data_IF_906243570199
#
_entry.id   IF_906243570199
#
_cell.length_a   1.000
_cell.length_b   1.000
_cell.length_c   1.000
_cell.angle_alpha   90.00
_cell.angle_beta   90.00
_cell.angle_gamma   90.00
#
_symmetry.space_group_name_H-M   'P 1'
#
loop_
_entity.id
_entity.type
_entity.pdbx_description
1 polymer ?
#
# COMPACT_ATOMS: atom_id res chain seq x y z
N UNK A 1 1.69 13.72 5.02
CA UNK A 1 0.54 12.47 5.36
C UNK A 1 0.51 11.06 4.62
N UNK A 2 0.15 11.63 3.25
CA UNK A 2 -0.04 10.20 2.72
C UNK A 2 1.56 10.14 2.19
N UNK A 3 2.71 10.29 2.75
CA UNK A 3 3.93 9.92 2.63
C UNK A 3 4.50 8.50 3.57
N UNK A 4 3.48 8.43 5.15
CA UNK A 4 3.50 7.34 5.64
C UNK A 4 2.85 5.96 5.42
N UNK A 5 2.00 6.15 4.28
CA UNK A 5 1.43 5.05 3.51
C UNK A 5 2.70 4.55 2.91
N UNK A 6 3.13 5.49 2.15
CA UNK A 6 3.88 5.58 0.81
C UNK A 6 5.12 4.53 1.39
N UNK A 7 5.85 5.13 2.16
CA UNK A 7 6.94 4.55 3.11
C UNK A 7 6.90 3.20 3.81
N UNK A 8 5.77 3.11 4.07
CA UNK A 8 5.33 1.35 4.79
C UNK A 8 4.94 0.37 3.39
N UNK A 9 4.72 1.12 2.35
CA UNK A 9 4.52 -0.18 1.61
C UNK A 9 5.61 0.02 0.70
N UNK A 10 6.47 0.66 0.42
CA UNK A 10 7.36 0.22 0.22
C UNK A 10 8.83 -0.79 1.37
N UNK A 11 8.29 -0.65 2.21
CA UNK A 11 8.86 -1.19 3.26
C UNK A 11 7.95 -2.42 2.81
N UNK A 12 6.87 -2.87 3.19
CA UNK A 12 6.50 -4.31 2.79
C UNK A 12 6.82 -4.67 1.67
N UNK A 13 7.08 -4.22 0.89
CA UNK A 13 7.57 -4.74 -0.80
C UNK A 13 8.90 -5.31 -0.39
N UNK A 14 9.64 -4.27 0.47
CA UNK A 14 11.25 -4.92 0.30
C UNK A 14 11.52 -5.88 1.83
N UNK A 15 10.34 -5.91 2.15
CA UNK A 15 10.50 -6.98 3.33
C UNK A 15 9.70 -8.60 2.78
N UNK A 16 8.75 -8.26 2.01
CA UNK A 16 8.58 -9.57 0.49
C UNK A 16 9.51 -9.72 0.07
N UNK A 17 10.77 -9.21 0.16
CA UNK A 17 11.73 -9.66 -1.27
C UNK A 17 11.40 -9.95 -2.76
N UNK A 18 10.45 -9.35 -3.07
CA UNK A 18 9.84 -8.72 -4.22
C UNK A 18 10.21 -7.82 -5.26
N UNK A 19 10.51 -8.19 -6.22
CA UNK A 19 10.57 -6.85 -7.27
C UNK A 19 9.34 -6.82 -7.54
N UNK A 20 9.03 -4.94 -8.01
CA UNK A 20 7.58 -4.04 -7.88
C UNK A 20 6.60 -5.24 -8.92
N UNK A 21 6.66 -6.05 -9.80
CA UNK A 21 6.04 -6.83 -10.97
C UNK A 21 5.83 -7.91 -10.04
N UNK A 22 6.91 -8.37 -9.07
CA UNK A 22 6.49 -9.53 -8.09
C UNK A 22 5.19 -9.34 -7.06
N UNK A 23 5.28 -8.19 -6.56
CA UNK A 23 4.96 -7.62 -5.41
C UNK A 23 3.30 -7.12 -5.80
N UNK A 24 3.11 -6.74 -7.35
CA UNK A 24 1.98 -6.18 -7.95
C UNK A 24 1.22 -7.46 -8.60
N UNK A 25 1.85 -8.49 -8.62
CA UNK A 25 1.25 -9.88 -9.08
C UNK A 25 0.65 -10.69 -8.08
N UNK A 26 1.61 -10.49 -6.68
CA UNK A 26 0.67 -11.17 -5.50
C UNK A 26 -0.15 -10.39 -5.08
N UNK A 27 -0.66 -9.07 -5.26
CA UNK A 27 -1.63 -8.17 -4.58
C UNK A 27 -2.49 -8.04 -5.96
N UNK A 28 -2.49 -8.91 -6.93
CA UNK A 28 -3.21 -8.91 -8.44
C UNK A 28 -3.65 -7.55 -8.77
N UNK A 29 -2.55 -6.69 -8.80
CA UNK A 29 -2.80 -5.58 -9.14
C UNK A 29 -1.79 -4.93 -10.74
N UNK A 30 -1.93 -4.30 -11.40
CA UNK A 30 -1.07 -3.34 -12.29
C UNK A 30 0.22 -3.28 -11.40
N UNK A 31 1.58 -3.27 -12.44
CA UNK A 31 2.89 -2.97 -11.98
C UNK A 31 2.94 -1.49 -11.93
N UNK A 32 2.38 -0.65 -13.17
CA UNK A 32 1.91 0.53 -13.10
C UNK A 32 1.21 1.24 -12.15
N UNK A 33 -0.12 0.76 -11.85
CA UNK A 33 -0.85 0.75 -10.63
C UNK A 33 -0.01 1.35 -8.78
N UNK A 34 1.19 -0.39 -8.57
CA UNK A 34 1.87 0.04 -7.70
C UNK A 34 2.54 1.03 -7.36
N UNK A 35 3.32 0.69 -9.14
CA UNK A 35 4.20 2.48 -9.03
C UNK A 35 3.35 4.00 -8.99
N UNK A 36 2.23 4.13 -9.11
CA UNK A 36 1.81 5.54 -9.16
C UNK A 36 1.39 5.36 -7.48
N UNK A 37 0.77 4.49 -6.80
CA UNK A 37 0.93 5.05 -5.47
C UNK A 37 1.97 5.28 -4.60
N UNK A 38 3.40 4.17 -5.07
CA UNK A 38 4.85 4.69 -4.47
C UNK A 38 5.00 6.21 -4.51
N UNK A 39 4.80 6.49 -5.83
CA UNK A 39 4.95 7.45 -5.94
C UNK A 39 4.01 8.69 -5.79
N UNK A 40 3.14 8.90 -4.93
CA UNK A 40 2.41 9.28 -4.76
C UNK A 40 0.97 9.99 -5.86
N UNK A 41 1.38 9.55 -6.89
CA UNK A 41 0.24 10.00 -7.74
C UNK A 41 -1.18 9.67 -7.73
N UNK A 42 -1.65 8.30 -7.17
CA UNK A 42 -2.71 7.48 -6.74
C UNK A 42 -2.89 7.73 -5.52
N UNK A 43 -4.03 7.95 -5.08
CA UNK A 43 -4.54 7.63 -4.00
C UNK A 43 -5.07 6.12 -3.92
N UNK A 44 -4.51 5.62 -2.38
CA UNK A 44 -4.97 3.67 -2.31
C UNK A 44 -6.79 4.51 -2.17
N UNK A 45 -6.87 2.45 -3.41
CA UNK A 45 -8.27 2.46 -2.83
C UNK A 45 -8.48 1.67 -1.71
N UNK A 46 -9.52 1.26 -1.51
CA UNK A 46 -10.50 0.31 0.18
C UNK A 46 -10.07 -0.86 -0.42
N UNK A 47 -10.13 -1.69 -1.98
CA UNK A 47 -9.46 -3.01 -2.20
C UNK A 47 -8.42 -2.77 -2.26
N UNK A 48 -6.84 -2.14 -2.53
CA UNK A 48 -5.96 -2.40 -2.27
C UNK A 48 -5.53 -2.28 -0.69
N UNK A 49 -5.91 -1.47 -0.03
CA UNK A 49 -6.10 -1.57 1.50
C UNK A 49 -5.57 -2.81 2.06
N UNK A 50 -7.22 -3.24 1.80
CA UNK A 50 -7.67 -5.02 2.54
C UNK A 50 -6.66 -5.93 1.99
N UNK A 51 -6.51 -5.52 0.70
CA UNK A 51 -5.05 -6.60 0.17
C UNK A 51 -3.89 -6.44 0.56
N UNK A 52 -3.42 -5.55 1.22
CA UNK A 52 -2.05 -4.97 2.13
C UNK A 52 -2.13 -5.68 3.32
N UNK A 53 -3.94 -5.37 3.95
CA UNK A 53 -4.13 -5.97 5.56
C UNK A 53 -3.73 -7.78 5.10
N UNK A 54 -3.76 -8.36 4.13
CA UNK A 54 -3.95 -9.95 4.29
C UNK A 54 -2.27 -10.26 4.25
N UNK A 55 -1.54 -9.21 3.81
CA UNK A 55 0.18 -9.38 3.68
C UNK A 55 0.54 -9.64 5.17
N UNK A 56 1.12 -10.86 5.53
CA UNK A 56 1.65 -11.54 6.84
C UNK A 56 2.49 -10.51 7.48
N UNK A 57 3.74 -9.82 6.53
CA UNK A 57 4.61 -9.38 7.13
C UNK A 57 4.28 -7.56 6.99
N UNK A 58 2.96 -7.04 6.97
CA UNK A 58 2.88 -5.92 7.12
C UNK A 58 2.61 -5.27 8.68
N UNK A 59 2.40 -3.76 8.44
CA UNK A 59 1.08 -3.09 9.65
C UNK A 59 0.12 -3.89 9.93
N UNK A 60 -0.57 -3.89 11.31
CA UNK A 60 -2.04 -3.94 11.74
C UNK A 60 -2.80 -3.35 10.36
N UNK A 61 -4.03 -4.33 10.47
CA UNK A 61 -5.05 -3.90 9.77
C UNK A 61 -5.49 -2.63 10.19
N UNK A 62 -6.19 -2.53 11.49
CA UNK A 62 -5.87 -0.66 12.15
C UNK A 62 -5.31 0.38 11.02
N UNK A 63 -3.36 0.13 11.18
CA UNK A 63 -2.80 0.84 11.17
C UNK A 63 -2.94 1.33 8.92
N UNK A 64 -3.25 0.36 8.41
CA UNK A 64 -3.38 0.36 7.26
C UNK A 64 -4.38 1.13 6.76
N UNK A 65 -5.70 0.99 7.09
CA UNK A 65 -6.89 1.99 7.58
C UNK A 65 -6.83 2.68 7.65
N UNK A 66 -5.93 3.51 9.08
CA UNK A 66 -5.48 4.64 9.67
C UNK A 66 -4.70 5.40 8.43
N UNK A 67 -4.08 4.96 7.64
CA UNK A 67 -2.97 5.13 6.51
C UNK A 67 -3.64 5.75 5.53
N UNK A 68 -4.52 4.45 4.88
CA UNK A 68 -5.41 4.98 3.64
C UNK A 68 -6.25 6.03 3.20
N UNK A 69 -7.06 6.22 4.88
CA UNK A 69 -8.12 7.23 5.16
C UNK A 69 -7.29 8.22 5.56
N UNK A 70 -6.34 8.59 5.80
CA UNK A 70 -5.67 9.75 5.83
C UNK A 70 -4.85 10.56 4.80
N UNK A 71 -4.31 9.31 3.90
CA UNK A 71 -3.81 9.53 2.32
C UNK A 71 -5.11 9.89 1.28
N UNK A 72 -6.34 9.58 2.00
CA UNK A 72 -7.55 10.11 1.14
C UNK A 72 -8.31 11.36 1.74
N UNK A 73 -7.67 11.82 2.90
CA UNK A 73 -8.13 13.22 3.36
C UNK A 73 -9.16 13.41 4.74
N UNK A 74 -9.59 11.84 4.85
CA UNK A 74 -10.42 12.07 5.67
C UNK A 74 -10.04 12.33 7.13
N UNK A 75 -10.78 13.46 7.64
CA UNK A 75 -10.20 13.18 9.09
C UNK A 75 -10.79 12.36 9.87
N UNK A 76 -10.02 11.30 10.77
CA UNK A 76 -9.64 10.14 11.58
C UNK A 76 -8.98 11.18 12.95
#
# INVERSE_FOLDING_TARGET
MAEQFISELIMLRHQHGSSLRGFAKALNISPTYLSDLERGRRRPTLNIINKLCECPVGPSTRRWHLMGARARGWKI
#
